data_IF_489039872783
#
_entry.id   IF_489039872783
#
_cell.length_a   1.000
_cell.length_b   1.000
_cell.length_c   1.000
_cell.angle_alpha   90.00
_cell.angle_beta   90.00
_cell.angle_gamma   90.00
#
_symmetry.space_group_name_H-M   'P 1'
#
loop_
_entity.id
_entity.type
_entity.pdbx_description
1 polymer ?
#
# COMPACT_ATOMS: atom_id res chain seq x y z
N UNK A 1 3.68 5.64 -5.50
CA UNK A 1 4.49 7.27 -5.37
C UNK A 1 3.87 7.79 -6.22
N UNK A 2 3.91 8.22 -7.89
CA UNK A 2 3.37 8.75 -8.52
C UNK A 2 1.78 9.39 -8.86
N UNK A 3 1.18 8.64 -8.39
CA UNK A 3 -0.18 8.68 -8.16
C UNK A 3 -0.80 9.54 -7.40
N UNK A 4 0.50 9.32 -6.17
CA UNK A 4 -0.54 9.99 -5.04
C UNK A 4 0.34 11.47 -4.70
N UNK A 5 1.38 11.63 -5.77
CA UNK A 5 1.72 12.76 -5.65
C UNK A 5 1.17 13.65 -6.90
N UNK A 6 0.33 13.32 -7.90
CA UNK A 6 -0.39 13.85 -8.92
C UNK A 6 -1.74 14.14 -8.42
N UNK A 7 -2.53 13.23 -7.46
CA UNK A 7 -3.46 13.64 -6.79
C UNK A 7 -3.43 14.85 -5.78
N UNK A 8 -2.18 14.67 -4.88
CA UNK A 8 -2.00 15.38 -4.02
C UNK A 8 -1.75 17.32 -4.76
N UNK A 9 -1.18 17.14 -5.68
CA UNK A 9 -0.93 18.40 -6.73
C UNK A 9 -2.26 18.63 -7.12
N UNK A 10 -3.58 18.14 -7.11
CA UNK A 10 -4.89 18.86 -7.50
C UNK A 10 -5.76 19.23 -6.16
N UNK A 11 -5.02 19.26 -4.57
CA UNK A 11 -5.90 19.51 -3.69
C UNK A 11 -4.95 20.48 -3.18
N UNK A 12 -6.26 21.88 -2.86
CA UNK A 12 -6.12 22.93 -2.45
C UNK A 12 -5.83 22.52 -0.61
N UNK A 13 -5.08 23.17 0.39
CA UNK A 13 -4.87 23.08 1.35
C UNK A 13 -5.11 24.22 2.16
N UNK A 14 -6.25 24.63 2.64
CA UNK A 14 -6.23 26.20 3.71
C UNK A 14 -4.89 26.25 4.61
N UNK A 15 -4.20 27.45 4.54
CA UNK A 15 -3.06 28.37 5.01
C UNK A 15 -3.49 27.54 6.69
N UNK A 16 -4.60 27.65 7.28
CA UNK A 16 -4.38 27.16 8.70
C UNK A 16 -5.14 25.82 9.02
N UNK A 17 -4.85 24.90 7.87
CA UNK A 17 -5.20 23.76 7.86
C UNK A 17 -4.22 22.79 8.91
N UNK A 18 -4.94 22.09 10.00
CA UNK A 18 -3.60 20.98 10.04
C UNK A 18 -3.89 19.54 9.39
N UNK A 19 -1.94 19.80 8.91
CA UNK A 19 -1.71 18.91 8.31
C UNK A 19 -1.10 17.75 8.81
N UNK A 20 -1.36 16.53 8.33
CA UNK A 20 -0.55 14.97 8.95
C UNK A 20 -0.47 14.05 8.13
N UNK A 21 0.69 13.84 7.52
CA UNK A 21 1.12 12.35 7.17
C UNK A 21 1.27 11.11 7.94
N UNK A 22 0.96 10.26 7.70
CA UNK A 22 1.41 8.97 7.92
C UNK A 22 2.02 7.73 6.97
N UNK A 23 2.80 7.05 6.88
CA UNK A 23 3.46 6.24 6.20
C UNK A 23 3.81 4.71 6.93
N UNK A 24 3.14 3.65 6.26
CA UNK A 24 2.80 2.82 6.23
C UNK A 24 4.36 2.18 5.61
N UNK A 25 5.44 1.54 6.22
CA UNK A 25 6.60 0.43 5.46
C UNK A 25 6.60 -0.75 5.81
N UNK A 26 7.63 -1.58 5.67
CA UNK A 26 7.80 -2.96 5.79
C UNK A 26 8.99 -3.32 6.15
N UNK A 27 9.78 -3.06 5.12
CA UNK A 27 11.23 -3.09 5.24
C UNK A 27 12.20 -1.71 6.00
N UNK A 28 11.94 -0.43 5.56
CA UNK A 28 11.88 0.39 5.34
C UNK A 28 11.75 1.72 4.81
N UNK A 29 11.74 3.22 6.16
CA UNK A 29 10.66 4.62 5.37
C UNK A 29 11.82 4.95 4.20
N UNK A 30 11.04 4.68 3.20
CA UNK A 30 11.14 5.60 1.82
C UNK A 30 11.33 7.30 2.08
N UNK A 31 11.18 7.90 0.90
CA UNK A 31 11.15 9.14 0.78
C UNK A 31 9.69 9.67 0.53
N UNK A 32 8.95 8.65 0.95
CA UNK A 32 7.35 9.60 0.84
C UNK A 32 6.90 10.59 1.59
N UNK A 33 7.18 10.58 2.67
CA UNK A 33 6.85 11.45 4.12
C UNK A 33 7.36 12.79 3.55
N UNK A 34 8.92 12.72 3.32
CA UNK A 34 9.70 14.09 2.40
C UNK A 34 8.63 14.64 1.32
N UNK A 35 9.05 13.62 0.20
CA UNK A 35 7.94 14.48 -0.69
C UNK A 35 6.62 14.93 -0.37
N UNK A 36 5.52 13.87 0.11
CA UNK A 36 4.71 14.45 0.57
C UNK A 36 4.79 15.98 1.26
N UNK A 37 5.63 16.34 2.34
CA UNK A 37 5.88 17.16 3.07
C UNK A 37 6.47 18.64 2.10
N UNK A 38 6.95 18.53 0.29
CA UNK A 38 7.56 19.36 0.05
C UNK A 38 6.39 19.64 -1.37
N UNK A 39 4.92 19.08 -0.85
CA UNK A 39 3.48 19.56 -2.09
C UNK A 39 2.92 19.57 -0.81
N UNK A 40 2.65 19.43 0.24
CA UNK A 40 1.70 20.20 1.60
C UNK A 40 2.65 20.08 2.96
N UNK A 41 2.83 21.01 3.22
CA UNK A 41 3.39 21.32 4.95
C UNK A 41 2.87 20.31 5.94
N UNK A 42 3.61 19.56 6.14
CA UNK A 42 3.22 18.58 7.36
C UNK A 42 3.57 19.05 8.68
N UNK A 43 2.43 19.21 9.35
CA UNK A 43 2.64 20.02 10.92
C UNK A 43 2.92 18.76 11.77
N UNK A 44 2.65 17.63 11.11
CA UNK A 44 3.03 16.04 12.09
C UNK A 44 2.85 14.94 11.30
N UNK A 45 4.13 14.04 11.27
CA UNK A 45 4.40 13.31 10.28
C UNK A 45 4.52 11.96 11.60
N UNK A 46 4.51 10.95 10.85
CA UNK A 46 5.04 9.35 11.95
C UNK A 46 5.24 8.40 10.66
N UNK A 47 5.86 7.75 10.80
CA UNK A 47 5.79 6.23 10.10
C UNK A 47 5.81 5.22 10.95
N UNK A 48 4.96 4.10 10.57
CA UNK A 48 4.58 2.93 11.15
C UNK A 48 5.55 1.69 10.38
N UNK A 49 6.27 1.15 10.80
CA UNK A 49 6.62 -0.35 10.21
C UNK A 49 5.40 -1.25 10.23
N UNK A 50 5.25 -1.75 9.34
CA UNK A 50 4.34 -3.33 9.18
C UNK A 50 4.80 -4.15 8.93
N UNK A 51 5.59 -5.12 9.01
CA UNK A 51 6.19 -6.14 8.69
C UNK A 51 5.63 -7.62 8.76
N UNK A 52 5.18 -8.36 7.61
CA UNK A 52 4.69 -9.18 7.71
C UNK A 52 5.32 -10.56 6.42
N UNK A 53 5.35 -11.72 7.04
CA UNK A 53 5.75 -12.58 6.17
C UNK A 53 4.94 -12.81 5.04
N UNK A 54 3.50 -12.57 5.18
CA UNK A 54 3.15 -12.99 3.97
C UNK A 54 2.43 -12.06 3.09
N UNK A 55 3.15 -10.98 3.15
CA UNK A 55 3.22 -9.20 2.28
C UNK A 55 4.51 -9.16 1.89
N UNK A 56 5.31 -10.01 1.89
CA UNK A 56 6.90 -9.52 1.64
C UNK A 56 7.35 -10.42 0.06
N UNK A 57 7.15 -9.62 -0.54
CA UNK A 57 7.83 -9.63 -2.32
C UNK A 57 9.33 -9.80 -2.56
N UNK A 58 9.74 -10.17 -1.50
CA UNK A 58 11.76 -10.59 -1.21
C UNK A 58 11.51 -12.22 -0.67
N UNK A 59 12.34 -12.82 -0.90
CA UNK A 59 13.11 -13.91 -0.22
C UNK A 59 12.90 -14.47 1.24
N UNK A 60 12.66 -15.16 1.58
CA UNK A 60 12.35 -15.78 3.39
C UNK A 60 13.65 -15.28 3.89
N UNK A 61 14.65 -15.67 2.94
CA UNK A 61 15.91 -15.65 3.75
C UNK A 61 16.99 -13.77 4.32
N UNK A 62 15.69 -13.08 3.89
CA UNK A 62 16.04 -11.41 4.54
C UNK A 62 15.51 -11.33 5.92
N UNK A 63 14.38 -12.05 5.80
CA UNK A 63 13.83 -11.44 7.06
C UNK A 63 13.66 -12.27 8.44
N UNK A 64 14.79 -11.70 9.38
CA UNK A 64 14.74 -12.23 10.66
C UNK A 64 14.73 -10.86 11.79
N UNK A 65 13.82 -11.49 13.02
CA UNK A 65 13.02 -12.54 12.67
C UNK A 65 11.69 -12.81 12.41
N UNK A 66 11.05 -13.58 11.97
CA UNK A 66 9.78 -14.07 11.38
C UNK A 66 8.43 -12.94 12.46
N UNK A 67 7.74 -12.06 11.58
CA UNK A 67 6.88 -11.64 12.53
C UNK A 67 5.30 -12.03 11.52
N UNK A 68 4.62 -12.63 12.41
CA UNK A 68 3.37 -13.57 11.95
C UNK A 68 2.61 -12.04 11.93
N UNK A 69 1.19 -12.68 11.19
CA UNK A 69 -0.08 -11.66 11.09
C UNK A 69 -0.27 -10.93 12.10
N UNK A 70 -0.74 -11.84 13.44
CA UNK A 70 -1.26 -11.52 14.60
C UNK A 70 -0.17 -10.28 15.48
N UNK A 71 1.38 -10.70 15.61
CA UNK A 71 1.98 -10.19 15.67
C UNK A 71 2.39 -8.47 15.22
N UNK A 72 2.41 -8.70 14.34
CA UNK A 72 2.21 -7.28 12.99
C UNK A 72 0.90 -6.45 13.76
N UNK A 73 -0.12 -6.85 13.10
CA UNK A 73 -1.34 -6.97 13.54
C UNK A 73 -1.29 -5.76 15.19
N UNK A 74 -1.26 -6.83 16.52
CA UNK A 74 -0.65 -5.78 17.62
C UNK A 74 0.23 -4.42 17.64
N UNK A 75 0.96 -5.03 16.79
CA UNK A 75 1.94 -3.23 16.99
C UNK A 75 1.26 -2.63 16.36
N UNK A 76 0.96 -2.49 14.90
CA UNK A 76 -0.15 -2.01 13.94
C UNK A 76 -1.28 -1.10 15.05
N UNK A 77 -1.90 -1.95 15.70
CA UNK A 77 -3.28 -1.31 16.38
C UNK A 77 -2.68 -0.48 17.82
N UNK A 78 -1.58 -0.84 18.63
CA UNK A 78 -1.18 0.27 19.44
C UNK A 78 -0.34 1.58 18.78
N UNK A 79 0.15 1.20 17.71
CA UNK A 79 0.37 2.54 16.95
C UNK A 79 -0.18 3.51 16.33
N UNK A 80 -2.06 2.53 15.68
CA UNK A 80 -2.41 3.66 15.43
C UNK A 80 -3.28 4.89 16.46
N UNK A 81 -3.95 3.55 17.42
CA UNK A 81 -4.28 4.57 18.91
C UNK A 81 -3.29 5.83 18.91
N UNK A 82 -2.37 5.54 19.10
CA UNK A 82 -1.04 6.50 19.84
C UNK A 82 -1.29 7.65 18.62
N UNK A 83 -1.41 6.99 17.21
CA UNK A 83 -1.32 8.60 16.15
C UNK A 83 -2.66 9.38 16.20
N UNK A 84 -4.35 8.40 16.32
CA UNK A 84 -5.16 8.96 16.75
C UNK A 84 -4.90 10.23 17.80
N UNK A 85 -4.61 10.15 18.98
CA UNK A 85 -4.31 10.46 19.99
C UNK A 85 -3.48 11.91 19.85
N UNK A 86 -2.36 11.60 18.94
CA UNK A 86 -1.04 12.68 18.48
C UNK A 86 -1.90 13.57 17.42
N UNK A 87 -2.63 13.19 16.39
CA UNK A 87 -3.70 13.38 15.62
C UNK A 87 -4.64 14.84 16.06
N UNK A 88 -5.07 14.45 16.84
CA UNK A 88 -6.66 14.55 17.55
C UNK A 88 -6.17 15.92 18.84
N UNK A 89 -5.17 15.47 19.28
CA UNK A 89 -4.22 16.63 19.95
C UNK A 89 -3.27 17.81 19.41
N UNK A 90 -3.58 17.50 18.07
CA UNK A 90 -2.83 18.54 16.97
C UNK A 90 -1.09 18.46 16.88
N UNK A 91 -0.80 17.48 17.40
CA UNK A 91 0.73 17.27 17.72
C UNK A 91 1.45 17.63 16.80
N UNK A 92 2.52 18.47 16.63
CA UNK A 92 3.67 19.13 16.19
C UNK A 92 4.60 18.31 15.93
N UNK A 93 5.37 17.58 14.75
CA UNK A 93 6.55 17.35 14.57
C UNK A 93 7.78 18.17 15.30
N UNK A 94 8.89 17.97 15.80
CA UNK A 94 9.98 18.87 15.83
C UNK A 94 10.40 18.85 14.66
N UNK A 95 10.73 17.94 13.76
CA UNK A 95 11.74 17.90 12.58
C UNK A 95 10.82 17.40 11.53
N UNK A 96 10.84 18.38 10.42
CA UNK A 96 10.63 17.43 9.29
C UNK A 96 10.83 16.09 8.66
N UNK A 97 10.34 15.85 7.75
CA UNK A 97 10.47 13.99 7.50
C UNK A 97 12.02 13.73 6.62
N UNK A 98 12.67 13.28 6.93
CA UNK A 98 14.30 13.21 6.76
C UNK A 98 14.32 12.80 5.22
N UNK A 99 14.82 13.48 4.40
CA UNK A 99 15.37 13.29 3.27
C UNK A 99 16.85 12.39 3.42
N UNK A 100 16.70 10.71 2.82
CA UNK A 100 17.28 9.84 2.38
C UNK A 100 18.14 10.35 0.93
N UNK A 101 19.42 10.34 1.45
CA UNK A 101 19.89 10.19 -0.42
C UNK A 101 19.77 8.65 -1.44
N UNK A 102 20.09 7.66 -0.40
CA UNK A 102 19.35 6.19 -1.33
C UNK A 102 18.32 6.16 -1.63
N UNK A 103 17.55 6.87 -1.50
CA UNK A 103 16.08 7.45 -1.46
C UNK A 103 15.76 7.53 -2.90
N UNK A 104 17.00 8.61 -3.66
CA UNK A 104 16.15 9.82 -4.81
C UNK A 104 17.15 8.70 -6.49
N UNK A 105 18.24 7.82 -5.79
CA UNK A 105 18.26 6.74 -7.00
C UNK A 105 17.15 5.52 -6.90
N UNK A 106 16.74 4.66 -5.68
CA UNK A 106 15.28 3.97 -5.89
C UNK A 106 14.16 5.09 -6.56
N UNK A 107 13.96 5.89 -6.28
CA UNK A 107 12.74 6.64 -7.25
C UNK A 107 12.84 6.89 -8.13
N UNK A 108 13.79 6.63 -8.94
CA UNK A 108 14.24 7.24 -10.44
C UNK A 108 13.94 5.29 -10.96
N UNK A 109 14.45 4.40 -10.01
CA UNK A 109 14.41 3.12 -10.85
C UNK A 109 13.09 2.42 -10.38
N UNK A 110 12.34 3.19 -9.42
CA UNK A 110 11.01 2.34 -8.96
C UNK A 110 9.73 2.09 -9.98
N UNK A 111 9.71 3.12 -10.91
CA UNK A 111 8.77 3.02 -11.64
C UNK A 111 8.79 1.78 -12.97
N UNK A 112 10.30 1.48 -13.38
CA UNK A 112 10.09 0.42 -14.24
C UNK A 112 10.35 -0.90 -13.73
N UNK A 113 11.02 -1.25 -12.43
CA UNK A 113 10.29 -2.24 -11.26
C UNK A 113 9.13 -2.28 -11.06
N UNK A 114 8.32 -1.33 -10.86
CA UNK A 114 6.92 -1.80 -10.96
C UNK A 114 6.09 -2.38 -12.13
N UNK A 115 6.35 -1.55 -13.18
CA UNK A 115 5.98 -1.98 -14.31
C UNK A 115 5.95 -3.45 -15.12
N UNK A 116 7.80 -3.82 -14.69
CA UNK A 116 7.87 -4.84 -14.92
C UNK A 116 7.52 -5.98 -13.94
N UNK A 117 6.71 -5.95 -12.70
CA UNK A 117 6.53 -6.75 -11.77
C UNK A 117 5.22 -6.95 -12.42
N UNK A 118 4.37 -5.45 -13.10
CA UNK A 118 2.84 -5.75 -12.80
C UNK A 118 3.01 -6.59 -14.12
N UNK A 119 3.47 -7.03 -14.97
CA UNK A 119 3.30 -7.94 -16.11
C UNK A 119 3.46 -9.50 -15.49
N UNK A 120 3.69 -9.30 -14.16
CA UNK A 120 3.91 -10.92 -13.37
C UNK A 120 2.44 -11.46 -12.55
N UNK A 121 1.79 -11.04 -13.13
CA UNK A 121 0.44 -11.10 -12.11
C UNK A 121 0.44 -12.50 -12.84
N UNK A 122 -0.52 -13.38 -12.15
CA UNK A 122 -1.05 -14.49 -12.39
C UNK A 122 -2.70 -15.10 -11.66
N UNK A 123 -3.47 -15.48 -12.59
CA UNK A 123 -4.57 -16.00 -12.46
C UNK A 123 -4.55 -17.44 -12.53
N UNK A 124 -4.78 -18.07 -11.29
CA UNK A 124 -5.47 -19.76 -11.40
C UNK A 124 -6.66 -20.01 -11.68
N UNK A 125 -6.58 -21.08 -11.80
CA UNK A 125 -7.88 -21.39 -12.39
C UNK A 125 -8.86 -21.89 -11.01
N UNK A 126 -8.45 -21.24 -9.69
CA UNK A 126 -9.28 -21.35 -8.36
C UNK A 126 -10.15 -20.11 -8.98
N UNK A 127 -10.30 -19.06 -9.65
CA UNK A 127 -10.82 -17.84 -10.34
C UNK A 127 -12.39 -18.52 -10.17
N UNK A 128 -13.20 -17.84 -9.25
CA UNK A 128 -14.38 -17.67 -9.59
C UNK A 128 -15.37 -17.04 -10.56
N UNK A 129 -14.52 -15.97 -10.65
CA UNK A 129 -15.06 -14.74 -11.26
C UNK A 129 -16.00 -13.68 -10.63
N UNK A 130 -15.67 -13.79 -9.40
CA UNK A 130 -16.55 -12.89 -8.38
C UNK A 130 -16.97 -11.12 -8.50
N UNK A 131 -15.96 -11.12 -9.24
CA UNK A 131 -15.57 -9.53 -9.93
C UNK A 131 -14.65 -8.74 -8.21
N UNK A 132 -14.45 -9.10 -7.07
CA UNK A 132 -13.74 -8.81 -6.11
C UNK A 132 -12.65 -7.71 -6.24
N UNK A 133 -11.84 -8.30 -6.72
CA UNK A 133 -10.46 -7.80 -7.68
C UNK A 133 -10.81 -7.24 -8.55
N UNK A 134 -11.74 -6.60 -9.64
CA UNK A 134 -12.31 -5.67 -10.02
C UNK A 134 -12.93 -4.50 -9.69
N UNK A 135 -13.60 -4.39 -8.54
CA UNK A 135 -14.20 -3.00 -7.95
C UNK A 135 -12.71 -3.42 -6.88
N UNK A 136 -12.40 -3.81 -6.26
CA UNK A 136 -10.78 -3.19 -5.36
C UNK A 136 -9.98 -2.52 -6.27
N UNK A 137 -9.58 -2.36 -7.22
CA UNK A 137 -8.80 -1.88 -8.29
C UNK A 137 -8.97 -0.20 -8.24
N UNK A 138 -7.71 0.51 -7.94
CA UNK A 138 -8.05 1.89 -7.60
C UNK A 138 -7.79 2.69 -9.14
N UNK A 139 -7.09 1.52 -9.66
CA UNK A 139 -6.85 2.24 -11.60
C UNK A 139 -8.16 1.29 -12.20
N UNK A 140 -9.12 0.35 -12.00
CA UNK A 140 -9.56 0.19 -13.11
C UNK A 140 -9.31 -0.65 -14.17
N UNK A 141 -7.85 -1.35 -13.36
CA UNK A 141 -7.20 -2.30 -14.24
C UNK A 141 -7.25 -3.67 -14.17
N UNK A 142 -8.60 -4.21 -13.91
CA UNK A 142 -9.08 -5.55 -13.94
C UNK A 142 -10.61 -5.90 -14.28
N UNK A 143 -10.78 -6.59 -15.17
CA UNK A 143 -11.81 -7.20 -16.08
C UNK A 143 -12.19 -8.28 -15.84
N UNK A 144 -13.12 -8.86 -15.78
CA UNK A 144 -13.97 -10.10 -15.80
C UNK A 144 -13.87 -10.45 -17.12
N UNK A 145 -13.18 -11.44 -18.00
CA UNK A 145 -12.71 -11.86 -19.28
C UNK A 145 -13.74 -13.58 -19.14
N UNK A 146 -13.74 -14.30 -20.17
CA UNK A 146 -14.03 -15.60 -20.07
C UNK A 146 -14.16 -16.81 -18.65
N UNK A 147 -15.00 -15.86 -18.01
CA UNK A 147 -15.07 -16.24 -16.20
C UNK A 147 -13.81 -16.61 -15.62
N UNK A 148 -13.37 -15.70 -16.01
CA UNK A 148 -11.96 -15.15 -15.34
C UNK A 148 -11.41 -13.73 -14.75
N UNK A 149 -10.80 -13.20 -13.64
CA UNK A 149 -10.29 -12.05 -13.97
C UNK A 149 -8.89 -11.94 -15.30
N UNK A 150 -8.65 -11.15 -15.50
CA UNK A 150 -7.84 -10.43 -16.20
C UNK A 150 -7.28 -9.18 -16.01
N UNK A 151 -5.91 -8.93 -15.80
CA UNK A 151 -5.16 -7.79 -14.79
C UNK A 151 -4.37 -7.30 -16.06
N UNK A 152 -5.08 -5.71 -16.37
CA UNK A 152 -4.33 -5.24 -17.13
C UNK A 152 -2.38 -4.69 -16.70
N UNK A 153 -2.23 -3.73 -18.11
CA UNK A 153 -1.18 -3.27 -17.48
C UNK A 153 -0.65 -1.93 -16.39
N UNK A 154 -1.97 -1.34 -16.34
CA UNK A 154 -1.96 -0.10 -15.44
C UNK A 154 -1.75 -0.52 -13.93
N UNK A 155 -1.12 -1.58 -13.59
CA UNK A 155 -0.89 -1.56 -12.24
C UNK A 155 -0.08 -0.39 -11.58
N UNK A 156 -0.33 -0.14 -10.37
CA UNK A 156 -0.03 0.47 -8.98
C UNK A 156 1.30 -0.01 -8.11
N UNK A 157 0.62 -1.62 -8.17
CA UNK A 157 1.12 -2.69 -7.14
C UNK A 157 0.53 -2.43 -5.67
N UNK A 158 -0.71 -1.85 -5.54
CA UNK A 158 -1.32 -1.78 -4.24
C UNK A 158 -1.76 -3.04 -3.45
N UNK A 159 -1.53 -4.16 -4.45
CA UNK A 159 -1.87 -5.49 -4.02
C UNK A 159 -2.79 -5.90 -3.28
N UNK A 160 -4.14 -5.06 -3.36
CA UNK A 160 -5.57 -5.18 -3.05
C UNK A 160 -6.40 -6.20 -3.57
N UNK A 161 -6.28 -6.87 -4.49
CA UNK A 161 -6.77 -7.70 -5.35
C UNK A 161 -6.05 -9.07 -5.25
N UNK A 162 -5.15 -9.30 -4.86
CA UNK A 162 -4.40 -10.18 -4.37
C UNK A 162 -4.65 -10.67 -3.02
N UNK A 163 -4.59 -9.87 -2.18
CA UNK A 163 -4.72 -9.63 -0.28
C UNK A 163 -6.50 -10.13 0.08
N UNK A 164 -7.41 -9.37 -0.98
CA UNK A 164 -8.48 -9.87 -0.62
C UNK A 164 -8.84 -10.77 -1.68
N UNK A 165 -8.55 -11.83 -1.95
CA UNK A 165 -8.91 -12.47 -3.02
C UNK A 165 -9.86 -13.59 -2.46
N UNK A 166 -11.02 -14.07 -2.12
CA UNK A 166 -11.19 -15.45 -1.64
C UNK A 166 -11.08 -16.70 -1.68
N UNK A 167 -10.84 -16.43 -2.93
CA UNK A 167 -10.45 -17.76 -3.21
C UNK A 167 -8.54 -17.56 -3.84
N UNK A 168 -7.86 -16.61 -3.30
CA UNK A 168 -6.44 -17.06 -3.12
C UNK A 168 -5.70 -17.07 -4.39
N UNK A 169 -6.43 -16.85 -5.69
CA UNK A 169 -5.93 -16.80 -7.10
C UNK A 169 -5.64 -16.35 -7.43
N UNK A 170 -5.01 -15.18 -7.45
CA UNK A 170 -4.31 -14.40 -7.64
C UNK A 170 -3.12 -14.12 -7.04
N UNK A 171 -1.67 -14.42 -8.19
CA UNK A 171 -0.52 -14.14 -7.46
C UNK A 171 0.36 -13.49 -7.90
N UNK A 172 1.49 -13.55 -8.03
CA UNK A 172 3.24 -12.47 -8.18
C UNK A 172 3.76 -13.40 -8.39
N UNK A 173 3.90 -13.88 -9.80
CA UNK A 173 5.10 -15.06 -10.20
C UNK A 173 5.04 -16.30 -8.85
N UNK A 174 6.26 -16.75 -8.90
CA UNK A 174 6.45 -17.72 -8.18
C UNK A 174 6.36 -17.32 -6.23
N UNK A 175 6.70 -15.92 -6.10
CA UNK A 175 7.09 -15.12 -5.16
C UNK A 175 5.86 -15.27 -4.03
N UNK A 176 4.70 -15.01 -4.47
CA UNK A 176 3.39 -15.34 -3.96
C UNK A 176 2.69 -16.98 -3.76
N UNK A 177 2.43 -17.47 -5.23
CA UNK A 177 1.85 -18.73 -5.10
C UNK A 177 1.94 -19.50 -3.81
N UNK A 178 2.93 -19.40 -2.91
CA UNK A 178 2.80 -20.12 -1.39
C UNK A 178 2.62 -19.81 -0.19
N UNK A 179 1.99 -18.26 -0.46
CA UNK A 179 2.31 -17.35 0.53
C UNK A 179 0.58 -17.03 0.97
N UNK A 180 0.72 -17.37 2.27
CA UNK A 180 -0.73 -16.80 3.01
C UNK A 180 -1.05 -15.46 2.78
N UNK A 181 -2.30 -15.35 2.12
CA UNK A 181 -2.80 -13.84 1.68
C UNK A 181 -3.55 -13.36 2.77
N UNK A 182 -2.75 -12.12 3.67
CA UNK A 182 -2.96 -11.21 4.15
C UNK A 182 -3.60 -9.64 4.47
N UNK A 183 -5.29 -9.39 4.48
CA UNK A 183 -5.47 -8.21 4.57
C UNK A 183 -5.70 -7.83 6.48
N UNK A 184 -5.87 -6.78 6.42
CA UNK A 184 -5.89 -6.43 7.96
C UNK A 184 -7.62 -6.95 8.32
N UNK A 185 -7.83 -7.42 9.27
CA UNK A 185 -9.03 -8.80 9.82
C UNK A 185 -10.48 -7.44 10.34
N UNK A 186 -9.85 -6.15 10.33
CA UNK A 186 -10.84 -5.18 10.98
C UNK A 186 -11.19 -4.17 9.48
N UNK A 187 -10.82 -5.30 8.34
CA UNK A 187 -11.23 -4.26 6.85
C UNK A 187 -11.89 -5.00 6.29
N UNK A 188 -13.35 -5.10 5.88
CA UNK A 188 -13.48 -5.83 4.76
C UNK A 188 -13.85 -4.97 3.29
N UNK A 189 -13.51 -6.08 2.50
CA UNK A 189 -13.21 -6.01 1.13
C UNK A 189 -15.20 -4.72 0.55
N UNK A 190 -15.81 -4.77 1.16
CA UNK A 190 -16.78 -3.93 0.97
C UNK A 190 -16.58 -2.44 1.68
N UNK A 191 -16.19 -1.88 2.73
CA UNK A 191 -15.83 -0.47 3.39
C UNK A 191 -14.37 -0.25 2.35
N UNK A 192 -13.28 -1.56 2.04
CA UNK A 192 -12.23 -0.53 0.88
C UNK A 192 -12.73 -0.24 0.01
N UNK A 193 -13.34 -1.07 -0.69
CA UNK A 193 -14.57 -0.73 -2.02
C UNK A 193 -14.94 0.84 -2.02
N UNK A 194 -15.95 1.19 -1.14
CA UNK A 194 -16.49 1.99 -0.96
C UNK A 194 -15.56 3.40 -0.78
N UNK A 195 -14.29 3.03 -0.26
CA UNK A 195 -13.46 4.47 -0.08
C UNK A 195 -12.16 4.43 -1.12
N UNK A 196 -12.54 3.71 -2.12
CA UNK A 196 -11.89 3.69 -3.36
C UNK A 196 -12.05 5.04 -4.18
N UNK A 197 -11.26 5.74 -4.24
CA UNK A 197 -11.01 7.38 -5.50
C UNK A 197 -10.55 6.53 -6.15
N UNK A 198 -11.53 6.45 -7.81
CA UNK A 198 -10.70 6.08 -8.88
C UNK A 198 -9.79 7.01 -9.78
N UNK A 199 -8.45 6.70 -9.91
CA UNK A 199 -7.38 7.64 -10.52
C UNK A 199 -7.38 7.21 -11.55
N UNK A 200 -7.83 8.67 -12.66
CA UNK A 200 -8.04 7.98 -14.24
C UNK A 200 -6.76 8.20 -14.85
#
# INVERSE_FOLDING_TARGET
PGGVEESLRKIQVGLTAYTFGVCQYAGYMGSGLYKLNSIIPLRYWTAVSHQCTCIWLLPHSVMLPPVTPAMAQRRADKKAKQIAQDVLARAVSPKAPPKKPVNQLESSVWPKIVAGKAQKFAVSDACVACGQCARLCPRGNIRIEGGRAVIGGNCIQCLSCLQYCPQQAISIGRITDRREHYHNPNVTAAELTESIIHID
#
